data_IF_838553745820
#
_entry.id   IF_838553745820
#
_cell.length_a   1.000
_cell.length_b   1.000
_cell.length_c   1.000
_cell.angle_alpha   90.00
_cell.angle_beta   90.00
_cell.angle_gamma   90.00
#
_symmetry.space_group_name_H-M   'P 1'
#
loop_
_entity.id
_entity.type
_entity.pdbx_description
1 polymer ?
#
# COMPACT_ATOMS: atom_id res chain seq x y z
N UNK A 1 14.83 7.90 -22.38
CA UNK A 1 14.81 8.51 -21.93
C UNK A 1 15.57 9.43 -21.73
N UNK A 2 15.43 10.55 -20.21
CA UNK A 2 16.58 11.56 -19.80
C UNK A 2 16.42 11.42 -18.74
N UNK A 3 17.33 11.31 -18.06
CA UNK A 3 17.45 11.02 -16.73
C UNK A 3 18.03 12.39 -16.29
N UNK A 4 17.19 12.72 -15.03
CA UNK A 4 17.39 14.63 -14.46
C UNK A 4 17.82 15.22 -15.16
N UNK A 5 16.41 15.72 -16.34
CA UNK A 5 15.87 16.18 -17.06
C UNK A 5 15.96 18.16 -16.29
N UNK A 6 15.72 18.18 -14.98
CA UNK A 6 15.67 19.16 -14.29
C UNK A 6 17.44 19.96 -14.00
N UNK A 7 18.51 19.30 -14.19
CA UNK A 7 19.46 19.65 -14.51
C UNK A 7 19.87 20.43 -15.60
N UNK A 8 18.85 20.32 -17.06
CA UNK A 8 19.15 21.02 -18.11
C UNK A 8 19.33 22.14 -17.92
N UNK A 9 20.21 23.06 -18.89
CA UNK A 9 20.40 24.04 -18.91
C UNK A 9 19.10 24.76 -19.76
N UNK A 10 18.97 25.88 -19.60
CA UNK A 10 17.72 27.22 -19.82
C UNK A 10 17.33 26.40 -21.81
N UNK A 11 18.82 26.71 -22.01
CA UNK A 11 18.41 26.86 -23.78
C UNK A 11 18.53 25.12 -24.01
N UNK A 12 18.95 24.72 -23.24
CA UNK A 12 18.30 23.19 -24.21
C UNK A 12 17.03 22.71 -23.55
N UNK A 13 16.61 22.97 -22.40
CA UNK A 13 14.98 22.95 -22.40
C UNK A 13 14.64 23.71 -23.16
N UNK A 14 14.63 24.50 -23.91
CA UNK A 14 13.98 25.25 -24.60
C UNK A 14 14.29 24.48 -26.21
N UNK A 15 15.40 24.11 -26.55
CA UNK A 15 15.12 23.63 -27.69
C UNK A 15 14.76 22.01 -27.62
N UNK A 16 14.59 21.52 -26.70
CA UNK A 16 13.49 20.25 -26.75
C UNK A 16 12.06 20.78 -26.69
N UNK A 17 11.74 21.66 -26.59
CA UNK A 17 10.23 22.55 -27.01
C UNK A 17 9.86 21.96 -28.47
N UNK A 18 10.62 22.22 -29.11
CA UNK A 18 10.15 21.92 -30.63
C UNK A 18 9.86 20.45 -30.82
N UNK A 19 10.63 19.13 -30.32
CA UNK A 19 10.79 18.17 -30.36
C UNK A 19 9.52 17.69 -29.09
N UNK A 20 8.84 18.47 -28.41
CA UNK A 20 8.06 17.99 -27.49
C UNK A 20 6.47 18.27 -28.47
N UNK A 21 6.80 19.47 -29.75
CA UNK A 21 5.29 20.30 -29.94
C UNK A 21 5.18 19.46 -31.72
N UNK A 22 6.50 18.89 -31.72
CA UNK A 22 6.29 17.81 -32.86
C UNK A 22 6.94 16.57 -32.88
N UNK A 23 6.58 15.65 -31.97
CA UNK A 23 7.29 14.61 -31.50
C UNK A 23 7.21 14.00 -33.29
N UNK A 24 8.63 13.13 -33.17
CA UNK A 24 8.99 11.66 -34.50
C UNK A 24 7.62 10.27 -33.84
N UNK A 25 7.70 10.15 -35.07
CA UNK A 25 6.04 9.02 -34.99
C UNK A 25 7.04 7.59 -34.06
N UNK A 26 6.21 7.24 -33.34
CA UNK A 26 6.43 6.16 -32.92
C UNK A 26 7.77 6.32 -31.33
N UNK A 27 7.74 7.46 -31.32
CA UNK A 27 8.89 8.07 -29.87
C UNK A 27 8.14 8.11 -28.77
N UNK A 28 8.24 7.90 -27.83
CA UNK A 28 8.26 7.69 -26.53
C UNK A 28 9.09 8.60 -25.41
N UNK A 29 9.10 9.92 -24.73
CA UNK A 29 9.74 10.93 -24.61
C UNK A 29 9.43 10.48 -22.84
N UNK A 30 10.30 10.04 -21.98
CA UNK A 30 10.26 9.83 -20.69
C UNK A 30 11.29 10.84 -19.64
N UNK A 31 10.57 12.08 -19.29
CA UNK A 31 11.47 12.73 -18.51
C UNK A 31 11.86 12.47 -16.89
N UNK A 32 13.02 12.42 -16.34
CA UNK A 32 12.93 11.98 -15.36
C UNK A 32 13.42 12.94 -14.42
N UNK A 33 12.62 13.74 -13.41
CA UNK A 33 13.54 14.86 -12.99
C UNK A 33 12.96 14.75 -11.41
N UNK A 34 13.78 15.08 -10.22
CA UNK A 34 13.97 15.63 -8.70
C UNK A 34 12.67 16.25 -8.37
N UNK A 35 12.55 17.20 -9.13
CA UNK A 35 11.38 18.13 -8.88
C UNK A 35 11.06 18.80 -10.39
N UNK A 36 9.20 18.53 -10.80
CA UNK A 36 9.00 19.04 -11.77
C UNK A 36 9.00 20.54 -11.98
N UNK A 37 9.19 20.90 -10.74
CA UNK A 37 8.96 22.72 -10.13
C UNK A 37 10.75 22.91 -11.39
N UNK A 38 11.16 22.25 -11.70
CA UNK A 38 13.05 23.25 -12.04
C UNK A 38 12.68 23.12 -14.10
N UNK A 39 12.20 22.15 -14.49
CA UNK A 39 11.81 22.30 -15.87
C UNK A 39 10.86 23.69 -15.82
N UNK A 40 10.90 24.17 -17.29
CA UNK A 40 10.26 25.12 -17.95
C UNK A 40 8.68 24.98 -18.18
N UNK A 41 7.83 26.12 -17.44
CA UNK A 41 6.16 26.22 -17.25
C UNK A 41 5.51 25.52 -19.07
N UNK A 42 6.73 25.50 -19.66
CA UNK A 42 6.09 25.60 -21.44
C UNK A 42 6.56 24.15 -21.33
N UNK A 43 7.54 23.48 -21.17
CA UNK A 43 7.79 21.50 -21.03
C UNK A 43 6.47 21.27 -19.97
N UNK A 44 6.32 21.63 -18.56
CA UNK A 44 5.18 21.24 -18.00
C UNK A 44 4.09 21.07 -18.62
N UNK A 45 3.48 21.66 -19.55
CA UNK A 45 2.00 22.23 -19.92
C UNK A 45 1.98 21.01 -21.39
N UNK A 46 3.12 20.49 -22.23
CA UNK A 46 3.08 19.48 -23.49
C UNK A 46 3.24 17.84 -22.75
N UNK A 47 4.13 18.03 -21.37
CA UNK A 47 3.48 16.52 -20.71
C UNK A 47 3.20 16.05 -19.68
N UNK A 48 2.44 15.07 -19.41
CA UNK A 48 2.10 14.56 -18.47
C UNK A 48 3.19 14.01 -17.60
N UNK A 49 2.59 14.82 -16.25
CA UNK A 49 3.51 14.80 -15.08
C UNK A 49 2.92 13.69 -14.31
N UNK A 50 4.21 12.62 -14.25
CA UNK A 50 3.76 11.47 -12.81
C UNK A 50 4.45 11.25 -12.07
N UNK A 51 3.81 11.91 -10.83
CA UNK A 51 4.52 11.75 -9.23
C UNK A 51 4.86 10.35 -8.86
N UNK A 52 6.04 9.79 -9.05
CA UNK A 52 6.64 8.43 -8.61
C UNK A 52 7.22 9.12 -6.60
N UNK A 53 5.98 9.24 -6.42
CA UNK A 53 6.20 9.30 -4.69
C UNK A 53 6.81 8.50 -3.95
N UNK A 54 8.23 9.17 -3.49
CA UNK A 54 8.87 9.30 -2.69
C UNK A 54 8.84 10.40 -1.69
N UNK A 55 7.43 10.57 -1.47
CA UNK A 55 6.85 11.17 0.24
C UNK A 55 7.30 11.02 0.94
N UNK A 56 8.27 11.33 2.03
CA UNK A 56 8.85 10.68 3.09
C UNK A 56 7.45 10.39 4.15
N UNK A 57 6.47 11.36 3.75
CA UNK A 57 5.18 11.46 4.54
C UNK A 57 4.18 10.15 3.89
N UNK A 58 4.42 9.74 3.13
CA UNK A 58 3.87 8.29 2.12
C UNK A 58 4.35 7.40 2.71
N UNK A 59 5.99 7.71 2.99
CA UNK A 59 6.45 6.55 3.42
C UNK A 59 6.81 5.93 4.80
N UNK A 60 6.62 6.99 5.37
CA UNK A 60 6.26 6.76 7.45
C UNK A 60 4.60 6.67 7.41
N UNK A 61 3.39 6.86 6.15
CA UNK A 61 2.09 6.26 6.59
C UNK A 61 2.62 5.06 6.14
N UNK A 62 3.32 4.22 4.92
CA UNK A 62 3.51 3.13 4.81
C UNK A 62 4.05 1.87 5.50
N UNK A 63 5.05 2.71 6.46
CA UNK A 63 5.65 1.97 7.18
C UNK A 63 4.74 1.51 8.66
N UNK A 64 3.96 2.68 9.13
CA UNK A 64 2.56 2.80 10.26
C UNK A 64 2.18 1.60 9.55
N UNK A 65 1.65 1.66 8.45
CA UNK A 65 0.73 0.91 7.88
C UNK A 65 0.81 -0.80 7.94
N UNK A 66 2.35 -0.70 7.65
CA UNK A 66 2.82 -2.04 7.96
C UNK A 66 3.00 -2.66 9.41
N UNK A 67 3.14 -1.91 10.24
CA UNK A 67 3.23 -2.26 11.78
C UNK A 67 2.36 -2.30 12.06
N UNK A 68 0.96 -1.63 11.69
CA UNK A 68 -0.12 -2.26 12.09
C UNK A 68 -0.74 -2.71 11.81
N UNK A 69 -0.52 -3.69 10.02
CA UNK A 69 -0.79 -5.03 9.79
C UNK A 69 -0.14 -5.90 10.40
N UNK A 70 1.31 -6.02 10.72
CA UNK A 70 1.99 -7.10 11.77
C UNK A 70 1.50 -7.16 13.87
N UNK A 71 0.89 -5.82 14.04
CA UNK A 71 -0.06 -5.79 15.05
C UNK A 71 -1.27 -6.54 15.12
N UNK A 72 -2.23 -6.65 14.07
CA UNK A 72 -3.30 -7.41 14.14
C UNK A 72 -2.46 -8.65 13.87
N UNK A 73 -1.93 -9.08 13.05
CA UNK A 73 -1.09 -10.41 12.67
C UNK A 73 -1.35 -11.37 14.42
N UNK A 74 -0.19 -10.07 15.28
CA UNK A 74 0.01 -10.93 16.50
C UNK A 74 -0.77 -11.03 17.29
N UNK A 75 -1.98 -10.22 17.18
CA UNK A 75 -2.99 -9.81 18.48
C UNK A 75 -4.09 -10.52 17.94
N UNK A 76 -3.98 -11.65 16.65
CA UNK A 76 -4.77 -12.45 16.29
C UNK A 76 -3.67 -14.22 17.10
N UNK A 77 -3.00 -13.74 17.25
CA UNK A 77 -2.44 -15.48 18.33
C UNK A 77 -2.05 -15.27 18.91
N UNK A 78 -2.87 -13.97 19.92
CA UNK A 78 -2.83 -14.06 21.29
C UNK A 78 -3.72 -14.17 22.06
N UNK A 79 -4.40 -14.64 22.70
CA UNK A 79 -5.73 -14.92 23.59
C UNK A 79 -6.77 -13.70 24.22
N UNK A 80 -6.10 -12.84 24.33
CA UNK A 80 -7.07 -11.21 25.17
C UNK A 80 -7.41 -10.37 23.49
N UNK A 81 -8.56 -10.69 23.42
CA UNK A 81 -9.42 -9.86 22.48
C UNK A 81 -9.47 -8.14 22.87
N UNK A 82 -8.58 -7.85 23.78
CA UNK A 82 -8.81 -5.83 23.63
C UNK A 82 -7.23 -5.63 22.83
N UNK A 83 -6.37 -6.49 23.06
CA UNK A 83 -5.26 -6.19 21.83
C UNK A 83 -5.91 -6.28 20.33
N UNK A 84 -6.31 -7.21 20.07
CA UNK A 84 -6.93 -7.11 18.86
C UNK A 84 -8.01 -6.01 18.60
N UNK A 85 -9.10 -5.60 19.75
CA UNK A 85 -9.52 -4.31 19.35
C UNK A 85 -8.51 -3.05 19.53
N UNK A 86 -7.65 -2.55 20.20
CA UNK A 86 -6.55 -1.58 20.08
C UNK A 86 -6.04 -1.71 18.59
N UNK A 87 -5.61 -3.16 18.11
CA UNK A 87 -4.63 -3.35 16.54
C UNK A 87 -6.01 -2.86 15.66
N UNK A 88 -7.33 -2.80 15.75
CA UNK A 88 -8.10 -2.52 14.70
C UNK A 88 -8.72 -1.59 14.52
N UNK A 89 -8.28 -0.63 15.63
CA UNK A 89 -8.98 0.88 15.79
C UNK A 89 -8.67 1.39 13.96
N UNK A 90 -9.33 1.94 13.22
CA UNK A 90 -8.95 2.62 12.20
C UNK A 90 -9.59 4.13 12.23
N UNK A 91 -9.20 5.42 11.77
CA UNK A 91 -9.39 6.64 11.96
C UNK A 91 -9.68 7.08 10.56
N UNK A 92 -8.68 7.00 9.94
CA UNK A 92 -8.46 7.07 8.37
C UNK A 92 -8.95 5.81 7.36
N UNK A 93 -9.48 6.42 6.54
CA UNK A 93 -9.90 4.99 5.43
C UNK A 93 -8.84 4.98 4.68
N UNK A 94 -8.20 5.81 4.08
CA UNK A 94 -6.86 5.45 3.05
C UNK A 94 -5.52 4.74 4.28
N UNK A 95 -5.36 5.13 5.15
CA UNK A 95 -4.30 4.19 5.59
C UNK A 95 -5.13 2.99 6.36
N UNK A 96 -6.39 2.68 7.11
CA UNK A 96 -7.13 1.39 6.79
C UNK A 96 -6.89 0.69 5.53
N UNK A 97 -6.87 1.04 4.68
CA UNK A 97 -6.76 0.19 3.34
C UNK A 97 -5.38 -0.16 3.06
N UNK A 98 -4.69 0.58 3.39
CA UNK A 98 -3.25 0.01 3.30
C UNK A 98 -2.41 -0.83 4.52
N UNK A 99 -3.23 -0.80 5.53
CA UNK A 99 -2.93 -1.84 6.43
C UNK A 99 -3.62 -3.02 6.06
N UNK A 100 -5.36 -2.98 5.24
CA UNK A 100 -5.74 -4.52 5.17
C UNK A 100 -4.91 -4.43 4.21
N UNK A 101 -4.55 -4.32 2.79
CA UNK A 101 -3.26 -4.88 1.91
C UNK A 101 -2.02 -5.73 2.68
N UNK A 102 -1.18 -5.03 3.30
CA UNK A 102 -0.53 -5.48 4.22
C UNK A 102 -0.97 -6.48 5.01
N UNK A 103 -2.07 -6.81 5.84
CA UNK A 103 -2.24 -7.83 6.31
C UNK A 103 -2.70 -8.75 5.13
N UNK A 104 -3.34 -8.75 4.40
CA UNK A 104 -3.56 -9.75 2.75
C UNK A 104 -2.58 -10.42 2.71
N UNK A 105 -1.25 -9.37 2.24
CA UNK A 105 -0.05 -10.16 2.66
C UNK A 105 0.23 -11.07 3.14
N UNK A 106 0.47 -10.81 4.50
CA UNK A 106 0.92 -11.76 5.99
C UNK A 106 0.01 -13.30 5.93
N UNK A 107 -0.86 -13.15 5.94
CA UNK A 107 -2.06 -13.77 5.45
C UNK A 107 -2.01 -15.19 5.00
N UNK A 108 -1.80 -14.17 3.91
CA UNK A 108 -1.76 -15.06 2.55
C UNK A 108 -0.19 -15.62 2.50
N UNK A 109 0.96 -15.13 3.08
CA UNK A 109 1.98 -16.06 3.16
C UNK A 109 2.35 -17.18 4.48
N UNK A 110 1.58 -17.04 5.23
CA UNK A 110 0.87 -17.65 6.15
C UNK A 110 0.74 -19.02 5.79
N UNK A 111 -0.67 -18.63 5.37
CA UNK A 111 -1.42 -20.12 4.23
C UNK A 111 -0.24 -20.40 3.53
N UNK A 112 0.93 -19.85 2.70
CA UNK A 112 1.85 -20.82 1.87
C UNK A 112 2.73 -21.39 2.77
N UNK A 113 3.03 -20.93 3.83
CA UNK A 113 4.16 -22.08 4.85
C UNK A 113 3.71 -22.81 5.10
N UNK A 114 1.97 -22.43 5.62
CA UNK A 114 1.65 -24.03 6.30
C UNK A 114 1.37 -25.21 5.39
N UNK A 115 0.85 -24.50 3.93
CA UNK A 115 0.64 -25.93 2.72
C UNK A 115 1.92 -26.39 2.20
N UNK A 116 2.80 -25.01 1.78
CA UNK A 116 4.14 -25.67 1.05
C UNK A 116 5.48 -25.62 1.98
N UNK A 117 5.67 -25.51 3.28
CA UNK A 117 6.63 -25.45 3.76
C UNK A 117 7.45 -24.73 3.77
N UNK A 118 7.24 -23.02 3.05
CA UNK A 118 8.22 -22.37 2.56
C UNK A 118 8.59 -21.55 3.50
N UNK A 119 9.85 -21.21 3.81
CA UNK A 119 10.31 -20.31 4.55
C UNK A 119 9.83 -18.95 4.84
N UNK A 120 9.22 -18.09 5.74
CA UNK A 120 8.54 -16.95 5.68
C UNK A 120 9.27 -16.29 7.36
N UNK A 121 9.00 -15.06 7.16
CA UNK A 121 8.94 -14.10 7.92
C UNK A 121 8.64 -14.55 9.32
N UNK A 122 8.78 -14.05 10.31
CA UNK A 122 8.83 -14.97 11.80
C UNK A 122 7.29 -14.44 12.42
N UNK A 123 6.60 -13.94 11.79
CA UNK A 123 4.94 -13.24 11.92
C UNK A 123 4.36 -14.06 11.09
N UNK A 124 4.79 -14.60 10.03
CA UNK A 124 3.83 -15.14 8.51
C UNK A 124 4.05 -17.15 9.68
N UNK A 125 5.11 -17.45 9.93
CA UNK A 125 5.33 -18.43 10.42
C UNK A 125 4.49 -18.91 12.01
N UNK A 126 4.67 -17.70 12.68
CA UNK A 126 3.95 -17.85 14.09
C UNK A 126 2.34 -17.68 13.69
N UNK A 127 1.96 -17.23 13.11
CA UNK A 127 -0.06 -17.40 12.43
C UNK A 127 0.09 -18.58 12.07
N UNK A 128 0.64 -19.23 10.94
CA UNK A 128 1.12 -20.40 10.22
C UNK A 128 1.07 -21.79 11.43
N UNK A 129 1.68 -21.22 12.58
CA UNK A 129 1.70 -22.48 13.60
C UNK A 129 0.55 -22.09 14.57
N UNK A 130 -0.20 -20.97 14.96
CA UNK A 130 -1.22 -20.62 15.71
C UNK A 130 -2.42 -20.86 15.35
N UNK A 131 -2.59 -21.07 14.17
CA UNK A 131 -4.12 -20.77 13.28
C UNK A 131 -3.75 -22.33 12.37
N UNK A 132 -5.78 -22.70 11.90
CA UNK A 132 -5.78 -23.77 11.46
C UNK A 132 -5.74 -23.33 9.83
N UNK A 133 -5.47 -24.13 8.94
CA UNK A 133 -5.92 -23.29 7.21
C UNK A 133 -7.12 -22.84 7.51
N UNK A 134 -8.09 -23.75 7.64
CA UNK A 134 -9.56 -22.85 7.50
C UNK A 134 -9.55 -21.22 8.21
N UNK A 135 -9.05 -21.23 9.08
CA UNK A 135 -9.06 -20.24 10.11
C UNK A 135 -8.09 -18.94 9.36
N UNK A 136 -7.03 -19.47 8.61
CA UNK A 136 -6.66 -18.34 7.68
C UNK A 136 -7.48 -17.84 6.44
N UNK A 137 -7.92 -19.13 5.88
CA UNK A 137 -9.04 -18.89 4.88
C UNK A 137 -10.18 -18.06 5.40
N UNK A 138 -10.34 -18.13 6.12
CA UNK A 138 -11.67 -17.33 6.78
C UNK A 138 -11.03 -16.03 6.91
N UNK A 139 -9.89 -15.22 7.60
CA UNK A 139 -9.42 -14.10 7.69
C UNK A 139 -9.38 -13.78 6.41
N UNK A 140 -9.06 -14.30 5.37
CA UNK A 140 -8.79 -13.79 3.86
C UNK A 140 -10.01 -13.31 3.57
N UNK A 141 -10.80 -13.77 3.60
CA UNK A 141 -12.33 -13.83 3.23
C UNK A 141 -13.13 -12.55 3.86
N UNK A 142 -12.70 -12.54 5.16
CA UNK A 142 -13.29 -10.93 5.85
C UNK A 142 -12.07 -10.05 5.78
N UNK A 143 -11.14 -9.72 5.19
CA UNK A 143 -10.50 -9.03 4.88
C UNK A 143 -11.05 -8.28 3.45
N UNK A 144 -10.85 -9.29 2.36
CA UNK A 144 -12.01 -9.12 1.08
C UNK A 144 -13.00 -8.34 1.38
N UNK A 145 -13.64 -8.51 1.99
CA UNK A 145 -15.23 -8.16 2.97
C UNK A 145 -14.90 -6.55 3.37
N UNK A 146 -13.71 -6.49 3.82
CA UNK A 146 -13.78 -5.55 4.62
C UNK A 146 -12.94 -4.56 3.78
N UNK A 147 -11.86 -4.80 2.88
CA UNK A 147 -11.71 -3.76 1.27
C UNK A 147 -13.28 -3.31 0.95
N UNK A 148 -13.99 -3.92 0.32
CA UNK A 148 -15.17 -4.08 -0.02
C UNK A 148 -16.24 -2.79 0.40
N UNK A 149 -16.65 -3.31 2.01
CA UNK A 149 -17.17 -2.51 2.98
C UNK A 149 -16.19 -0.62 2.97
N UNK A 150 -14.84 -1.09 2.46
CA UNK A 150 -14.19 0.90 2.49
C UNK A 150 -13.92 1.36 1.71
N UNK A 151 -14.92 0.52 -0.23
CA UNK A 151 -15.15 1.50 -0.67
C UNK A 151 -16.36 2.21 -0.99
N UNK A 152 -17.57 2.05 0.21
CA UNK A 152 -18.70 1.95 0.17
C UNK A 152 -18.72 3.62 1.61
N UNK A 153 -19.60 4.54 1.90
CA UNK A 153 -19.29 5.30 2.45
C UNK A 153 -20.08 4.98 3.87
N UNK A 154 -18.58 4.02 4.88
CA UNK A 154 -18.98 3.66 5.99
C UNK A 154 -18.50 4.20 7.00
N UNK A 155 -18.96 4.53 8.26
CA UNK A 155 -18.52 5.06 9.39
C UNK A 155 -17.45 4.54 9.86
N UNK A 156 -15.86 4.64 9.93
CA UNK A 156 -14.91 4.22 10.30
C UNK A 156 -14.95 3.63 11.99
N UNK A 157 -15.37 4.13 12.92
CA UNK A 157 -15.46 3.15 14.07
C UNK A 157 -16.79 2.17 14.06
N UNK A 158 -17.82 2.11 13.31
CA UNK A 158 -19.00 1.43 13.27
C UNK A 158 -17.74 0.11 12.32
N UNK A 159 -16.78 0.55 11.10
CA UNK A 159 -15.98 -0.89 10.54
C UNK A 159 -14.96 -1.12 11.24
N UNK A 160 -14.48 -0.27 12.61
CA UNK A 160 -13.11 -1.09 13.21
C UNK A 160 -14.01 -1.64 14.37
N UNK A 161 -15.36 -1.80 14.29
CA UNK A 161 -15.95 -2.44 15.20
C UNK A 161 -16.55 -3.88 15.05
N UNK A 162 -16.89 -3.76 13.97
CA UNK A 162 -17.26 -4.91 12.92
C UNK A 162 -16.33 -6.01 12.88
N UNK A 163 -14.87 -4.86 12.16
CA UNK A 163 -13.49 -5.68 11.89
C UNK A 163 -12.83 -6.73 12.66
N UNK A 164 -13.29 -5.97 13.99
CA UNK A 164 -12.83 -6.55 15.32
C UNK A 164 -13.37 -8.00 15.52
N UNK A 165 -14.70 -7.89 15.73
CA UNK A 165 -15.67 -8.90 16.42
C UNK A 165 -15.67 -9.97 14.71
N UNK A 166 -15.46 -9.83 13.81
CA UNK A 166 -15.18 -10.75 12.65
C UNK A 166 -14.08 -11.97 12.84
N UNK A 167 -12.66 -11.07 12.79
CA UNK A 167 -11.57 -11.43 13.45
C UNK A 167 -11.44 -12.53 14.57
N UNK A 168 -12.22 -11.91 15.31
CA UNK A 168 -12.59 -12.51 16.95
C UNK A 168 -13.14 -13.54 16.99
N UNK A 169 -14.03 -13.88 16.06
CA UNK A 169 -14.60 -15.09 15.76
C UNK A 169 -13.93 -16.52 14.76
N UNK A 170 -12.65 -16.06 14.04
CA UNK A 170 -12.14 -16.87 13.85
C UNK A 170 -10.51 -17.41 14.36
N UNK A 171 -11.11 -16.86 16.10
CA UNK A 171 -10.06 -17.85 17.03
C UNK A 171 -10.37 -18.54 18.37
#
# INVERSE_FOLDING_TARGET
IIPNADKMQIQAQNAFLKVLEEPPQNILFILCCTSAQQLLLTIRSRVTVYKLGFDTTADENAQKAIQKAQQIARALTVTKGYELLCATLFTDRVFAKNVLNNLLLIVNNSVKAKVANINCNNIEQLLADSLSTQNLIDILDIITTAEARLNSNINMNLFSSWFCAELRRQK
#
